data_IF_816924226885
#
_entry.id   IF_816924226885
#
_cell.length_a   1.000
_cell.length_b   1.000
_cell.length_c   1.000
_cell.angle_alpha   90.00
_cell.angle_beta   90.00
_cell.angle_gamma   90.00
#
_symmetry.space_group_name_H-M   'P 1'
#
loop_
_entity.id
_entity.type
_entity.pdbx_description
1 polymer ?
#
# COMPACT_ATOMS: atom_id res chain seq x y z
N UNK A 1 -53.92 10.05 -50.52
CA UNK A 1 -52.16 10.67 -50.58
C UNK A 1 -52.26 11.14 -48.84
N UNK A 2 -51.29 10.61 -48.56
CA UNK A 2 -49.89 10.50 -47.96
C UNK A 2 -49.49 11.68 -47.18
N UNK A 3 -49.93 11.70 -45.92
CA UNK A 3 -48.80 11.74 -44.55
C UNK A 3 -47.49 12.33 -44.86
N UNK A 4 -47.95 13.19 -43.53
CA UNK A 4 -46.45 13.37 -42.68
C UNK A 4 -46.66 13.53 -41.46
N UNK A 5 -46.94 13.32 -40.09
CA UNK A 5 -46.97 13.85 -39.26
C UNK A 5 -45.52 13.38 -38.28
N UNK A 6 -44.42 14.80 -38.37
CA UNK A 6 -43.10 15.07 -37.95
C UNK A 6 -43.11 14.47 -36.34
N UNK A 7 -43.06 13.03 -35.49
CA UNK A 7 -42.81 13.04 -34.30
C UNK A 7 -41.40 13.32 -33.99
N UNK A 8 -41.37 14.36 -33.69
CA UNK A 8 -39.53 14.27 -32.93
C UNK A 8 -39.37 13.55 -31.60
N UNK A 9 -39.05 12.85 -31.64
CA UNK A 9 -38.79 12.21 -30.25
C UNK A 9 -37.50 13.12 -29.56
N UNK A 10 -37.79 13.52 -28.89
CA UNK A 10 -36.57 13.83 -27.93
C UNK A 10 -36.34 12.62 -27.21
N UNK A 11 -35.26 12.36 -27.33
CA UNK A 11 -34.43 11.17 -26.13
C UNK A 11 -33.64 12.31 -25.41
N UNK A 12 -34.11 12.15 -24.14
CA UNK A 12 -33.65 12.73 -23.18
C UNK A 12 -32.63 11.47 -22.67
N UNK A 13 -31.48 11.80 -22.51
CA UNK A 13 -30.31 11.63 -22.39
C UNK A 13 -29.75 11.62 -21.00
N UNK A 14 -30.81 10.99 -19.98
CA UNK A 14 -30.37 10.53 -18.28
C UNK A 14 -28.83 11.01 -18.53
N UNK A 15 -27.67 11.43 -18.43
CA UNK A 15 -26.03 11.38 -17.94
C UNK A 15 -26.77 11.08 -16.53
N UNK A 16 -26.38 9.77 -15.73
CA UNK A 16 -25.98 9.11 -14.88
C UNK A 16 -24.89 10.20 -14.44
N UNK A 17 -24.26 10.98 -13.84
CA UNK A 17 -23.51 11.21 -12.90
C UNK A 17 -23.27 9.92 -11.98
N UNK A 18 -22.62 9.11 -12.05
CA UNK A 18 -22.32 8.34 -11.05
C UNK A 18 -21.10 8.51 -10.18
N UNK A 19 -21.47 8.48 -8.87
CA UNK A 19 -20.12 9.25 -8.39
C UNK A 19 -19.40 8.02 -7.54
N UNK A 20 -18.27 7.69 -7.98
CA UNK A 20 -17.60 6.06 -7.34
C UNK A 20 -17.71 6.60 -5.74
N UNK A 21 -17.82 5.23 -5.50
CA UNK A 21 -18.82 5.03 -4.12
C UNK A 21 -17.21 4.55 -3.48
N UNK A 22 -17.31 4.76 -2.38
CA UNK A 22 -16.16 4.07 -1.41
C UNK A 22 -16.65 2.50 -1.31
N UNK A 23 -15.35 2.04 -1.29
CA UNK A 23 -15.32 0.52 -1.24
C UNK A 23 -14.98 0.52 0.46
N UNK A 24 -15.80 -0.35 0.99
CA UNK A 24 -15.70 -0.72 2.76
C UNK A 24 -15.23 -2.60 2.63
N UNK A 25 -13.98 -2.53 3.22
CA UNK A 25 -13.09 -3.40 3.68
C UNK A 25 -13.21 -3.56 5.07
N UNK A 26 -13.44 -4.47 5.94
CA UNK A 26 -13.42 -4.36 7.03
C UNK A 26 -13.23 -3.39 8.15
N UNK A 27 -14.44 -2.61 7.63
CA UNK A 27 -14.99 -1.19 8.58
C UNK A 27 -13.49 0.06 7.85
N UNK A 28 -13.15 -0.61 6.97
CA UNK A 28 -12.27 0.48 5.81
C UNK A 28 -12.65 1.19 4.29
N UNK A 29 -12.93 2.53 4.42
CA UNK A 29 -13.66 3.23 3.76
C UNK A 29 -12.39 3.00 2.54
N UNK A 30 -12.11 2.44 1.86
CA UNK A 30 -11.14 3.10 0.62
C UNK A 30 -12.19 3.51 -0.73
N UNK A 31 -11.61 4.87 -1.01
CA UNK A 31 -11.74 5.29 -2.40
C UNK A 31 -10.81 5.28 -3.77
N UNK A 32 -11.66 5.37 -4.78
CA UNK A 32 -10.07 5.51 -5.60
C UNK A 32 -9.55 6.77 -6.00
N UNK A 33 -8.33 6.42 -6.39
CA UNK A 33 -7.22 7.65 -6.68
C UNK A 33 -5.78 7.58 -5.69
N UNK A 34 -4.86 8.40 -5.47
CA UNK A 34 -4.22 8.57 -5.29
C UNK A 34 -4.31 8.05 -3.51
N UNK A 35 -2.99 6.72 -2.98
CA UNK A 35 -3.54 6.62 -1.95
C UNK A 35 -1.74 7.26 -0.97
N UNK A 36 -2.18 6.97 -0.24
CA UNK A 36 -0.86 8.05 0.86
C UNK A 36 -1.26 7.70 2.37
N UNK A 37 -0.36 6.93 3.12
CA UNK A 37 -0.37 6.61 4.14
C UNK A 37 0.56 6.99 5.29
N UNK A 38 0.38 7.78 6.27
CA UNK A 38 1.31 8.17 7.26
C UNK A 38 1.39 7.22 8.28
N UNK A 39 2.79 7.30 9.02
CA UNK A 39 2.51 6.96 10.38
C UNK A 39 3.53 7.60 10.71
N UNK A 40 3.35 8.47 12.13
CA UNK A 40 3.84 9.35 12.69
C UNK A 40 4.83 8.40 14.15
N UNK A 41 3.99 7.30 14.21
CA UNK A 41 4.81 6.50 15.47
C UNK A 41 5.06 5.01 14.80
N UNK A 42 6.27 4.72 14.54
CA UNK A 42 6.82 3.37 13.54
C UNK A 42 8.12 2.75 14.84
N UNK A 43 7.60 2.31 14.93
CA UNK A 43 9.29 1.43 16.14
C UNK A 43 10.18 0.65 14.52
N UNK A 44 11.38 0.67 15.51
CA UNK A 44 12.02 -0.61 14.19
C UNK A 44 12.69 -1.03 15.26
N UNK A 45 13.68 -2.37 14.97
CA UNK A 45 14.78 -3.00 15.72
C UNK A 45 15.49 -3.60 14.59
N UNK A 46 16.67 -3.32 14.51
CA UNK A 46 17.59 -3.96 13.38
C UNK A 46 18.21 -5.09 14.58
N UNK A 47 19.12 -6.03 13.94
CA UNK A 47 19.88 -6.94 14.78
C UNK A 47 20.76 -6.99 14.33
N UNK A 48 21.64 -6.99 15.75
CA UNK A 48 23.66 -6.74 15.38
C UNK A 48 24.00 -8.32 14.73
N UNK A 49 23.66 -8.70 14.03
CA UNK A 49 24.05 -9.74 13.01
C UNK A 49 24.27 -9.84 12.33
N UNK A 50 25.23 -10.51 11.50
CA UNK A 50 25.68 -10.45 10.12
C UNK A 50 24.91 -10.74 9.02
N UNK A 51 23.63 -11.64 9.63
CA UNK A 51 22.11 -11.89 8.47
C UNK A 51 21.35 -10.79 8.94
N UNK A 52 21.57 -9.66 9.72
CA UNK A 52 20.86 -8.50 10.48
C UNK A 52 19.10 -8.56 9.42
N UNK A 53 18.06 -8.96 10.03
CA UNK A 53 17.12 -8.52 9.61
C UNK A 53 17.02 -7.62 10.37
N UNK A 54 15.49 -6.64 9.62
CA UNK A 54 14.94 -5.58 10.49
C UNK A 54 13.67 -6.49 10.81
N UNK A 55 13.08 -5.45 11.36
CA UNK A 55 11.56 -5.48 11.68
C UNK A 55 10.79 -4.08 12.04
N UNK A 56 10.10 -3.66 11.62
CA UNK A 56 9.15 -2.67 12.12
C UNK A 56 7.69 -2.31 12.53
N UNK A 57 6.72 -1.79 13.12
CA UNK A 57 5.64 -2.24 13.18
C UNK A 57 5.41 -0.95 13.58
N UNK A 58 4.02 -0.30 13.21
CA UNK A 58 3.41 0.85 13.63
C UNK A 58 2.17 1.40 13.73
N UNK A 59 1.33 1.95 13.39
CA UNK A 59 -0.14 2.53 13.87
C UNK A 59 -0.20 3.24 12.28
N UNK A 60 -1.42 3.20 11.40
CA UNK A 60 -1.27 4.61 10.61
C UNK A 60 -2.11 5.32 11.45
N UNK A 61 -1.76 6.72 11.16
CA UNK A 61 -2.12 7.60 12.07
C UNK A 61 -3.02 8.67 10.72
N UNK A 62 -2.68 8.97 9.83
CA UNK A 62 -3.81 9.34 8.73
C UNK A 62 -3.49 8.89 7.44
N UNK A 63 -4.75 8.14 7.06
CA UNK A 63 -4.43 8.12 5.37
C UNK A 63 -4.98 9.25 4.70
N UNK A 64 -5.02 9.30 3.19
CA UNK A 64 -5.31 10.04 2.15
C UNK A 64 -6.67 9.90 2.27
N UNK A 65 -7.34 11.19 1.75
CA UNK A 65 -8.79 10.70 1.81
C UNK A 65 -9.72 9.90 0.54
N UNK A 66 -8.59 9.11 0.29
CA UNK A 66 -8.88 7.24 0.07
C UNK A 66 -8.25 6.17 0.85
N UNK A 67 -8.33 6.40 2.12
CA UNK A 67 -8.75 5.34 3.32
C UNK A 67 -9.44 6.23 4.61
N UNK A 68 -10.03 5.32 5.37
CA UNK A 68 -10.89 6.36 6.53
C UNK A 68 -10.90 4.82 6.98
N UNK A 69 -10.41 4.91 8.49
CA UNK A 69 -10.92 3.79 9.36
C UNK A 69 -11.86 4.82 10.58
N UNK A 70 -12.98 4.68 10.99
CA UNK A 70 -13.52 5.48 11.54
C UNK A 70 -13.82 5.03 12.85
N UNK A 71 -13.79 4.31 13.08
CA UNK A 71 -13.87 3.40 14.54
C UNK A 71 -12.98 2.34 15.03
N UNK A 72 -11.88 1.98 13.84
CA UNK A 72 -11.00 0.42 13.80
C UNK A 72 -9.83 1.52 13.95
N UNK A 73 -8.73 0.99 14.46
CA UNK A 73 -7.50 1.07 14.37
C UNK A 73 -6.68 0.13 13.11
N UNK A 74 -5.57 1.23 12.45
CA UNK A 74 -4.92 0.32 11.61
C UNK A 74 -3.50 0.33 11.60
N UNK A 75 -3.02 -0.84 12.10
CA UNK A 75 -1.52 -1.29 12.12
C UNK A 75 -1.28 -1.59 11.31
N UNK A 76 0.30 -2.41 11.28
CA UNK A 76 1.23 -2.80 10.31
C UNK A 76 2.43 -3.44 10.89
N UNK A 77 2.95 -4.50 10.69
CA UNK A 77 4.07 -4.90 10.79
C UNK A 77 5.32 -5.23 9.69
N UNK A 78 6.33 -4.79 9.34
CA UNK A 78 7.30 -5.27 8.93
C UNK A 78 8.37 -6.20 9.16
N UNK A 79 8.74 -7.84 8.66
CA UNK A 79 9.81 -8.20 9.02
C UNK A 79 9.89 -8.89 7.53
N UNK A 80 11.01 -10.33 7.86
CA UNK A 80 11.92 -11.09 6.93
C UNK A 80 12.36 -10.56 6.01
N UNK A 81 12.99 -9.43 5.96
CA UNK A 81 13.44 -8.52 5.19
C UNK A 81 15.38 -9.07 5.37
N UNK A 82 15.24 -9.50 3.83
CA UNK A 82 16.89 -10.26 4.58
C UNK A 82 17.98 -9.24 4.18
N UNK A 83 18.77 -9.34 4.88
CA UNK A 83 20.33 -8.32 3.96
C UNK A 83 20.47 -8.89 3.00
N UNK A 84 21.26 -8.02 2.03
CA UNK A 84 22.01 -8.52 1.04
C UNK A 84 23.26 -8.13 1.36
N UNK A 85 23.60 -6.70 1.68
CA UNK A 85 25.22 -6.33 1.58
C UNK A 85 25.42 -4.73 2.32
N UNK A 86 26.17 -4.05 2.04
CA UNK A 86 26.23 -2.69 2.36
C UNK A 86 27.02 -2.19 1.46
N UNK A 87 26.44 -0.85 1.00
CA UNK A 87 27.87 0.07 0.64
C UNK A 87 27.82 1.34 1.23
N UNK A 88 29.20 2.26 2.01
CA UNK A 88 29.20 3.04 2.26
C UNK A 88 27.54 3.20 3.59
N UNK A 89 27.31 4.13 3.54
CA UNK A 89 26.36 4.40 4.61
C UNK A 89 25.12 3.65 4.01
N UNK A 90 24.54 2.66 3.28
CA UNK A 90 23.62 1.98 3.05
C UNK A 90 23.71 0.83 3.35
N UNK A 91 22.66 0.16 3.54
CA UNK A 91 21.74 -1.60 3.28
C UNK A 91 21.41 -1.60 2.59
N UNK A 92 21.57 -2.99 2.05
CA UNK A 92 20.57 -3.32 1.12
C UNK A 92 19.49 -4.86 1.53
N UNK A 93 18.57 -4.78 1.21
CA UNK A 93 17.50 -5.53 1.58
C UNK A 93 16.95 -6.40 0.44
N UNK A 94 16.44 -7.53 0.78
CA UNK A 94 15.61 -7.96 -0.50
C UNK A 94 14.30 -8.91 0.06
N UNK A 95 13.59 -9.40 -0.34
CA UNK A 95 12.32 -10.29 -0.19
C UNK A 95 11.61 -9.21 1.07
N UNK A 96 11.00 -9.68 2.51
CA UNK A 96 10.55 -8.92 3.26
C UNK A 96 8.65 -8.87 2.94
N UNK A 97 8.05 -9.08 4.03
CA UNK A 97 6.51 -8.62 4.01
C UNK A 97 6.00 -7.49 4.97
N UNK A 98 5.54 -6.90 4.53
CA UNK A 98 4.46 -5.71 5.51
C UNK A 98 2.83 -6.06 5.43
N UNK A 99 2.33 -5.97 6.72
CA UNK A 99 1.11 -6.76 6.87
C UNK A 99 0.72 -5.78 7.45
N UNK A 100 -0.30 -5.21 7.23
CA UNK A 100 -2.06 -4.23 7.49
C UNK A 100 -2.75 -5.17 8.42
N UNK A 101 -2.84 -4.60 9.85
CA UNK A 101 -4.11 -4.86 10.61
C UNK A 101 -5.56 -4.26 10.64
N UNK A 102 -6.38 -4.76 11.05
CA UNK A 102 -7.38 -4.10 11.29
C UNK A 102 -8.23 -4.60 12.67
N UNK A 103 -8.05 -3.44 13.69
CA UNK A 103 -8.11 -3.81 14.69
C UNK A 103 -9.70 -3.24 14.91
N UNK A 104 -11.16 -3.98 15.74
CA UNK A 104 -12.39 -3.08 16.18
C UNK A 104 -11.91 -2.88 17.77
N UNK A 105 -11.14 -2.50 18.23
CA UNK A 105 -11.04 -2.81 19.78
C UNK A 105 -9.67 -1.54 19.68
N UNK A 106 -9.34 -0.41 19.25
CA UNK A 106 -8.16 0.42 19.63
C UNK A 106 -7.58 0.40 20.54
N UNK A 107 -6.57 -0.61 20.97
CA UNK A 107 -5.08 -0.97 21.98
C UNK A 107 -4.24 -0.54 21.56
N UNK A 108 -3.40 0.16 20.69
CA UNK A 108 -2.08 0.19 20.14
C UNK A 108 -1.55 0.50 21.17
N UNK A 109 -0.73 0.29 21.93
CA UNK A 109 0.15 0.54 22.74
C UNK A 109 1.72 1.02 23.03
N UNK A 110 2.05 0.85 21.41
CA UNK A 110 3.32 0.52 20.65
C UNK A 110 4.14 -0.43 21.07
N UNK A 111 3.30 -1.78 21.66
CA UNK A 111 4.54 -3.51 20.83
C UNK A 111 4.28 -3.95 19.84
N UNK A 112 4.63 -4.46 19.33
CA UNK A 112 4.62 -5.84 18.32
C UNK A 112 2.96 -6.11 18.35
N UNK A 113 2.68 -6.78 19.97
CA UNK A 113 1.79 -7.75 20.26
C UNK A 113 0.58 -7.08 19.88
N UNK A 114 0.10 -5.63 20.55
CA UNK A 114 -0.80 -4.52 19.79
C UNK A 114 -0.43 -4.07 18.55
N UNK A 115 0.35 -4.49 17.23
CA UNK A 115 0.56 -4.23 16.63
C UNK A 115 -0.07 -5.03 15.18
N UNK A 116 -0.72 -6.64 15.66
CA UNK A 116 -0.75 -7.89 15.15
C UNK A 116 -1.98 -8.21 15.80
N UNK A 117 -2.79 -7.88 17.00
CA UNK A 117 -3.84 -8.72 17.18
C UNK A 117 -5.48 -8.34 16.61
N UNK A 118 -5.35 -7.33 15.49
CA UNK A 118 -6.00 -7.38 14.43
C UNK A 118 -6.12 -8.35 13.54
N UNK A 119 -7.44 -8.05 12.74
CA UNK A 119 -7.81 -8.86 11.63
C UNK A 119 -6.64 -8.51 10.63
N UNK A 120 -5.77 -9.39 9.41
CA UNK A 120 -5.05 -9.46 7.94
C UNK A 120 -6.15 -8.39 7.30
N UNK A 121 -5.58 -7.09 6.80
CA UNK A 121 -6.35 -6.61 5.67
C UNK A 121 -5.58 -6.17 4.35
N UNK A 122 -4.39 -6.45 4.74
CA UNK A 122 -3.53 -5.83 3.31
C UNK A 122 -2.33 -6.27 3.68
N UNK A 123 -1.61 -7.73 2.38
CA UNK A 123 -0.19 -8.15 2.59
C UNK A 123 0.53 -7.82 1.24
N UNK A 124 1.62 -7.72 1.76
CA UNK A 124 2.75 -6.89 1.16
C UNK A 124 4.05 -7.75 1.00
N UNK A 125 4.57 -7.71 -0.32
CA UNK A 125 5.87 -8.41 -0.50
C UNK A 125 6.98 -7.49 -0.93
N UNK A 126 7.71 -7.32 -0.54
CA UNK A 126 9.45 -7.04 -1.49
C UNK A 126 9.33 -6.55 -2.81
N UNK A 127 9.00 -5.90 -3.73
CA UNK A 127 9.41 -5.92 -5.24
C UNK A 127 10.98 -6.04 -5.56
N UNK A 128 11.27 -6.97 -5.60
CA UNK A 128 12.58 -7.55 -5.83
C UNK A 128 13.21 -6.97 -7.17
N UNK A 129 14.14 -5.77 -7.23
CA UNK A 129 14.47 -5.04 -8.24
C UNK A 129 15.68 -5.74 -8.86
N UNK A 130 16.49 -6.23 -9.99
CA UNK A 130 17.93 -6.13 -10.32
C UNK A 130 19.07 -4.55 -9.72
N UNK A 131 19.81 -5.04 -8.91
CA UNK A 131 20.81 -4.32 -8.61
C UNK A 131 22.64 -4.44 -8.73
N UNK A 132 22.89 -4.13 -8.50
CA UNK A 132 24.62 -4.15 -9.01
C UNK A 132 25.49 -3.70 -7.75
N UNK A 133 25.88 -4.67 -6.25
CA UNK A 133 26.51 -4.44 -5.15
C UNK A 133 28.09 -4.72 -5.10
N UNK A 134 28.68 -3.60 -5.18
CA UNK A 134 29.87 -3.82 -4.76
C UNK A 134 30.61 -5.14 -6.37
N UNK A 135 30.03 -4.86 -7.23
CA UNK A 135 30.46 -5.49 -8.75
C UNK A 135 28.82 -6.67 -8.92
N UNK A 136 28.33 -7.22 -7.67
CA UNK A 136 27.79 -8.39 -7.76
C UNK A 136 26.35 -7.96 -8.09
N UNK A 137 26.10 -8.60 -9.42
CA UNK A 137 24.32 -8.76 -9.71
C UNK A 137 23.76 -8.93 -8.54
N UNK A 138 22.76 -9.23 -7.78
CA UNK A 138 21.87 -9.34 -6.70
C UNK A 138 20.24 -8.63 -6.64
N UNK A 139 18.99 -8.86 -6.26
CA UNK A 139 17.91 -7.77 -6.13
C UNK A 139 17.79 -7.13 -4.84
N UNK A 140 17.29 -6.77 -4.50
CA UNK A 140 16.96 -5.66 -3.66
C UNK A 140 15.70 -4.75 -3.97
N UNK A 141 14.67 -4.77 -2.86
CA UNK A 141 13.41 -4.59 -2.84
C UNK A 141 13.55 -3.13 -1.28
N UNK A 142 14.32 -2.90 -0.81
CA UNK A 142 14.60 -2.16 0.34
C UNK A 142 16.25 -1.57 0.13
N UNK A 143 16.29 -0.38 0.53
CA UNK A 143 17.90 0.03 1.20
C UNK A 143 17.59 1.08 2.39
N UNK A 144 17.66 0.90 3.41
CA UNK A 144 18.48 1.56 4.77
C UNK A 144 19.71 2.11 4.80
N UNK A 145 19.81 3.27 5.03
CA UNK A 145 20.67 4.11 5.10
C UNK A 145 20.46 5.06 6.53
N UNK A 146 22.27 4.83 7.23
CA UNK A 146 22.77 5.49 8.26
C UNK A 146 23.07 6.74 7.92
N UNK A 147 22.54 7.77 8.55
CA UNK A 147 22.85 9.29 8.69
C UNK A 147 23.97 9.61 9.53
N UNK A 148 25.05 10.33 9.46
CA UNK A 148 25.84 10.38 10.78
C UNK A 148 26.12 11.98 11.01
N UNK A 149 26.35 12.21 11.89
CA UNK A 149 26.55 13.57 12.39
C UNK A 149 27.02 14.09 13.42
N UNK A 150 28.37 14.75 13.51
CA UNK A 150 29.25 14.87 14.63
C UNK A 150 29.76 13.50 15.17
N UNK A 151 29.80 12.29 14.31
CA UNK A 151 30.50 10.93 14.70
C UNK A 151 29.62 10.55 15.56
N UNK A 152 28.01 10.36 15.74
CA UNK A 152 27.01 9.72 15.91
C UNK A 152 26.28 9.63 15.00
N UNK A 153 25.15 8.27 15.05
CA UNK A 153 24.03 8.12 14.14
C UNK A 153 23.30 9.48 14.38
N UNK A 154 23.07 10.14 13.43
CA UNK A 154 22.44 11.52 13.32
C UNK A 154 20.74 11.51 13.48
N UNK A 155 20.27 10.31 12.08
CA UNK A 155 19.40 9.26 11.51
C UNK A 155 19.61 8.44 10.73
N UNK A 156 18.68 7.53 10.76
CA UNK A 156 18.00 6.24 10.00
C UNK A 156 17.20 6.78 9.02
N UNK A 157 17.30 6.25 7.48
CA UNK A 157 16.36 6.86 6.66
C UNK A 157 15.89 5.36 6.15
N UNK A 158 14.81 5.26 5.47
CA UNK A 158 14.64 3.81 4.79
C UNK A 158 13.95 3.96 3.78
N UNK A 159 14.03 3.58 2.19
CA UNK A 159 12.90 3.51 1.07
C UNK A 159 12.78 2.19 0.46
N UNK A 160 11.86 1.86 0.59
CA UNK A 160 11.10 0.40 -0.28
C UNK A 160 10.37 0.53 -1.33
N UNK A 161 9.75 -0.43 -2.00
CA UNK A 161 9.11 -0.79 -2.99
C UNK A 161 8.49 -2.06 -3.09
N UNK A 162 7.14 -1.93 -2.95
CA UNK A 162 6.34 -3.74 -2.57
C UNK A 162 5.27 -3.94 -3.91
N UNK A 163 4.78 -4.81 -3.21
CA UNK A 163 3.51 -5.74 -4.24
C UNK A 163 2.69 -6.15 -3.36
N UNK A 164 1.78 -5.88 -3.43
CA UNK A 164 0.58 -6.50 -3.38
C UNK A 164 0.20 -8.03 -3.51
N UNK A 165 0.35 -8.70 -2.43
CA UNK A 165 0.06 -10.35 -2.54
C UNK A 165 -0.89 -11.18 -1.94
N UNK A 166 -1.72 -10.25 -1.26
CA UNK A 166 -2.67 -10.65 -0.24
C UNK A 166 -3.81 -9.89 0.71
N UNK A 167 -4.53 -10.17 1.30
CA UNK A 167 -5.86 -9.50 1.89
C UNK A 167 -7.06 -9.33 1.66
N UNK A 168 -8.06 -9.19 1.95
CA UNK A 168 -9.47 -8.75 1.54
C UNK A 168 -9.16 -7.23 0.81
N UNK A 169 -8.11 -6.52 1.09
CA UNK A 169 -7.98 -5.57 0.26
C UNK A 169 -7.46 -5.27 -0.53
N UNK A 170 -6.87 -6.33 -1.32
CA UNK A 170 -5.77 -6.87 -2.06
C UNK A 170 -5.80 -6.23 -3.78
N UNK A 171 -7.27 -6.64 -3.85
CA UNK A 171 -7.54 -6.04 -5.18
C UNK A 171 -7.75 -5.00 -5.85
N UNK A 172 -8.23 -3.75 -4.43
CA UNK A 172 -7.65 -2.26 -4.19
C UNK A 172 -6.74 -1.63 -4.55
N UNK A 173 -5.78 -2.07 -4.34
CA UNK A 173 -4.50 -1.58 -4.74
C UNK A 173 -2.88 -2.58 -5.18
N UNK A 174 -3.20 -3.41 -5.82
CA UNK A 174 -2.69 -4.31 -7.09
C UNK A 174 -2.75 -3.44 -8.53
N UNK A 175 -1.70 -2.17 -8.24
CA UNK A 175 -1.96 -1.50 -9.35
C UNK A 175 -0.82 -1.73 -10.46
N UNK A 176 0.02 -2.21 -9.86
CA UNK A 176 1.12 -2.02 -10.51
C UNK A 176 2.09 -0.74 -11.05
N UNK A 177 1.28 0.79 -10.66
CA UNK A 177 1.49 1.87 -11.03
C UNK A 177 2.82 2.42 -10.83
N UNK A 178 3.48 1.46 -10.16
CA UNK A 178 4.70 2.41 -9.17
C UNK A 178 5.60 2.31 -9.91
N UNK A 179 7.37 2.63 -9.64
CA UNK A 179 8.31 2.39 -10.23
C UNK A 179 8.94 0.64 -9.98
N UNK A 180 9.42 0.44 -11.00
CA UNK A 180 9.48 -1.28 -12.06
C UNK A 180 7.87 -1.70 -11.87
N UNK A 181 7.05 -1.19 -11.92
CA UNK A 181 5.85 -2.01 -11.89
C UNK A 181 5.05 -2.65 -10.59
N UNK A 182 5.72 -1.95 -9.68
CA UNK A 182 5.32 -2.33 -8.09
C UNK A 182 4.16 -1.68 -7.73
N UNK A 183 3.73 -1.95 -6.70
CA UNK A 183 1.87 -1.46 -6.39
C UNK A 183 1.84 -0.20 -5.22
N UNK A 184 3.38 -0.24 -4.49
CA UNK A 184 3.29 0.91 -3.60
C UNK A 184 4.60 1.16 -2.95
N UNK A 185 5.09 2.29 -2.68
CA UNK A 185 6.68 2.77 -2.29
C UNK A 185 6.28 2.89 -0.85
N UNK A 186 7.43 2.58 0.01
CA UNK A 186 7.25 2.77 1.63
C UNK A 186 8.82 3.86 1.66
N UNK A 187 8.73 4.59 2.60
CA UNK A 187 9.59 5.08 3.36
C UNK A 187 9.71 5.29 4.62
N UNK A 188 10.90 6.09 5.25
CA UNK A 188 10.58 5.66 7.01
C UNK A 188 11.74 7.16 6.91
N UNK A 189 11.87 6.98 8.49
CA UNK A 189 12.86 8.21 8.89
C UNK A 189 12.30 7.92 10.38
N UNK A 190 14.01 7.59 11.06
CA UNK A 190 14.09 7.19 12.78
C UNK A 190 15.04 8.37 13.09
N UNK A 191 14.72 9.18 13.94
CA UNK A 191 15.80 10.01 14.69
C UNK A 191 15.78 9.82 16.28
N UNK A 192 15.16 8.67 17.18
CA UNK A 192 15.59 8.38 18.28
C UNK A 192 15.65 6.80 17.78
N UNK A 193 17.38 6.52 18.73
CA UNK A 193 18.30 5.93 18.37
C UNK A 193 18.71 5.05 19.72
N UNK A 194 18.52 3.76 20.16
CA UNK A 194 19.08 3.36 21.22
C UNK A 194 19.62 2.08 21.07
N UNK A 195 20.52 1.89 21.65
CA UNK A 195 20.68 0.01 21.74
C UNK A 195 19.84 -0.47 22.63
N UNK A 196 19.64 -1.87 22.32
CA UNK A 196 18.74 -2.54 23.23
C UNK A 196 18.98 -4.29 23.05
N UNK A 197 17.55 -4.45 23.26
CA UNK A 197 17.26 -6.41 23.51
C UNK A 197 15.47 -5.99 23.24
N UNK A 198 15.30 -6.76 22.14
CA UNK A 198 13.90 -7.28 21.81
C UNK A 198 14.24 -8.79 21.01
N UNK A 199 13.48 -9.33 21.80
CA UNK A 199 12.92 -10.95 22.01
C UNK A 199 14.54 -12.12 22.13
N UNK A 200 15.34 -10.89 23.15
CA UNK A 200 16.40 -11.82 23.09
C UNK A 200 17.73 -11.80 22.86
N UNK A 201 17.29 -10.81 21.68
CA UNK A 201 18.48 -10.24 20.46
C UNK A 201 18.97 -8.76 21.05
N UNK A 202 20.14 -8.58 21.12
CA UNK A 202 20.77 -7.07 21.25
C UNK A 202 20.67 -6.33 19.27
N UNK A 203 20.85 -5.25 19.32
CA UNK A 203 20.50 -4.10 18.10
C UNK A 203 20.20 -2.95 18.26
N UNK A 204 19.67 -2.45 17.22
CA UNK A 204 19.62 -0.93 17.38
C UNK A 204 17.96 -0.88 17.43
N UNK A 205 17.02 0.22 18.89
CA UNK A 205 15.93 0.22 18.47
C UNK A 205 15.62 1.55 18.53
N UNK A 206 14.93 1.79 17.26
CA UNK A 206 14.38 2.81 16.46
C UNK A 206 13.48 3.62 16.54
N UNK A 207 12.95 4.50 17.11
CA UNK A 207 11.70 5.28 16.67
C UNK A 207 11.46 6.93 15.63
N UNK A 208 10.32 6.17 15.15
CA UNK A 208 10.53 7.09 14.00
C UNK A 208 9.09 7.45 13.16
N UNK A 209 8.91 7.43 11.76
CA UNK A 209 8.19 8.22 10.82
C UNK A 209 7.82 7.29 10.05
N UNK A 210 7.52 6.68 9.30
CA UNK A 210 6.97 6.21 7.71
C UNK A 210 5.45 6.59 6.80
N UNK A 211 5.85 6.04 5.56
CA UNK A 211 5.14 6.78 4.67
C UNK A 211 5.09 5.64 3.47
N UNK A 212 3.75 5.35 3.77
CA UNK A 212 3.19 4.05 2.10
C UNK A 212 2.70 5.59 1.11
N UNK A 213 2.86 5.21 -0.39
CA UNK A 213 2.85 5.81 -1.35
C UNK A 213 2.02 5.17 -2.41
N UNK A 214 0.80 4.98 -2.81
CA UNK A 214 0.38 4.59 -4.20
C UNK A 214 -0.95 5.08 -4.86
N UNK A 215 -1.56 3.72 -5.65
CA UNK A 215 -2.67 4.16 -6.03
C UNK A 215 -3.43 3.07 -5.55
N UNK A 216 -5.26 3.80 -5.66
CA UNK A 216 -6.80 2.28 -5.58
C UNK A 216 -6.93 2.79 -6.97
N UNK A 217 -7.35 1.01 -6.97
CA UNK A 217 -8.10 0.76 -8.20
C UNK A 217 -9.61 1.66 -8.24
N UNK A 218 -10.30 1.80 -9.32
CA UNK A 218 -11.66 1.57 -8.98
C UNK A 218 -12.29 0.35 -8.91
N UNK A 219 -13.63 0.90 -8.04
CA UNK A 219 -13.84 -0.99 -7.94
C UNK A 219 -14.68 -1.40 -8.91
N UNK A 220 -14.52 -2.60 -8.75
CA UNK A 220 -14.91 -3.52 -10.10
C UNK A 220 -16.47 -3.85 -10.55
N UNK A 221 -17.33 -3.38 -9.61
CA UNK A 221 -18.61 -2.76 -9.80
C UNK A 221 -18.57 -1.56 -10.98
N UNK A 222 -17.63 -0.77 -11.12
CA UNK A 222 -17.55 0.12 -12.31
C UNK A 222 -16.95 -0.21 -13.78
N UNK A 223 -16.39 -1.31 -13.54
CA UNK A 223 -15.65 -1.93 -14.92
C UNK A 223 -17.01 -3.35 -15.03
N UNK A 224 -17.60 -3.50 -13.49
CA UNK A 224 -18.85 -4.42 -14.82
C UNK A 224 -20.11 -3.25 -15.18
N UNK A 225 -20.18 -2.18 -14.65
CA UNK A 225 -21.06 -1.56 -15.24
C UNK A 225 -20.94 -1.14 -16.82
N UNK A 226 -19.74 -0.42 -17.09
CA UNK A 226 -18.74 -0.23 -17.94
C UNK A 226 -19.06 -1.54 -19.12
N UNK A 227 -18.67 -2.86 -18.57
CA UNK A 227 -19.30 -4.23 -19.53
C UNK A 227 -20.70 -3.84 -19.84
N UNK A 228 -21.82 -4.08 -18.81
CA UNK A 228 -22.89 -3.91 -18.73
C UNK A 228 -23.41 -2.89 -19.85
N UNK A 229 -23.20 -1.70 -19.70
CA UNK A 229 -22.94 -0.59 -20.78
C UNK A 229 -22.81 -0.85 -22.16
N UNK A 230 -21.93 -1.49 -22.31
CA UNK A 230 -21.74 -1.77 -23.89
C UNK A 230 -22.36 -3.29 -24.37
N UNK A 231 -22.73 -4.22 -23.16
CA UNK A 231 -23.64 -5.18 -23.62
C UNK A 231 -24.82 -4.26 -24.11
N UNK A 232 -25.42 -3.54 -22.87
CA UNK A 232 -26.71 -2.88 -23.04
C UNK A 232 -26.89 -1.84 -24.60
N UNK A 233 -25.96 -1.03 -25.20
CA UNK A 233 -25.39 -0.42 -26.29
C UNK A 233 -25.59 -1.88 -27.58
N UNK A 234 -24.95 -2.65 -27.77
CA UNK A 234 -24.55 -3.66 -28.21
C UNK A 234 -26.04 -4.59 -28.39
N UNK A 235 -26.77 -4.24 -27.94
CA UNK A 235 -27.76 -5.23 -27.53
C UNK A 235 -29.12 -3.97 -28.30
N UNK A 236 -28.74 -2.88 -28.11
CA UNK A 236 -29.54 -1.44 -28.18
C UNK A 236 -29.57 -1.33 -29.83
N UNK A 237 -28.17 -1.66 -30.43
CA UNK A 237 -27.78 -1.43 -32.51
C UNK A 237 -28.03 -2.86 -32.80
N UNK A 238 -28.40 -4.00 -32.60
CA UNK A 238 -29.00 -5.21 -33.47
C UNK A 238 -30.40 -5.10 -33.36
N UNK A 239 -30.99 -4.25 -31.97
CA UNK A 239 -32.15 -3.59 -32.78
C UNK A 239 -32.66 -3.16 -33.75
N UNK A 240 -31.29 -2.25 -34.08
CA UNK A 240 -32.05 -1.57 -34.80
C UNK A 240 -32.00 -1.49 -36.24
N UNK A 241 -30.81 -3.20 -36.08
CA UNK A 241 -30.85 -3.98 -37.75
C UNK A 241 -31.64 -4.77 -38.26
N UNK A 242 -32.17 -5.16 -36.98
CA UNK A 242 -33.58 -6.23 -37.20
C UNK A 242 -34.52 -5.96 -37.70
N UNK A 243 -35.05 -4.09 -37.75
CA UNK A 243 -36.01 -3.67 -37.96
C UNK A 243 -36.02 -3.34 -39.61
N UNK A 244 -35.26 -3.57 -40.91
CA UNK A 244 -35.10 -3.27 -42.09
C UNK A 244 -35.84 -4.62 -42.58
#
# INVERSE_FOLDING_TARGET
MLRKLIMLIAATQCIFAINANAAVVDGVNVTSGPFVSTSDTVFQFLEATPDSEFMAWGIVDTSSSSTTCGSCELTFVAKDYVKVDSLGSQTFYRDGTISFYVDQTPNFDGSIDTAQDGSLWLELAGHNTPAVINGISTMVSFIGTINTGFGSISSLTGEGIVDVVGGPAAALFDTNEQVAGSDLLFSSTFTANSQGVFQGQSGLSSFGSGTFTGETIPEPAAIALFGLGLIGMAGASRRRYAKK
#
